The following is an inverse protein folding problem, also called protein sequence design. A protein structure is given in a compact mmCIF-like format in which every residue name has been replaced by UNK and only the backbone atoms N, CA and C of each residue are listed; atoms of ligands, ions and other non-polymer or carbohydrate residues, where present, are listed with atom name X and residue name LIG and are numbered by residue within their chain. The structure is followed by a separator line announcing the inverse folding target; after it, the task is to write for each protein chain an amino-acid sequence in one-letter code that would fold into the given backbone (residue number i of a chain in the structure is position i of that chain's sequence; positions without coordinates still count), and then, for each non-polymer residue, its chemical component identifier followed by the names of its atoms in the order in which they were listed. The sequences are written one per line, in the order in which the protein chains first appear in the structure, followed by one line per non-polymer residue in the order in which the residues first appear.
data_IF_940857863779
#
_entry.id   IF_940857863779
#
_cell.length_a   1.000
_cell.length_b   1.000
_cell.length_c   1.000
_cell.angle_alpha   90.00
_cell.angle_beta   90.00
_cell.angle_gamma   90.00
#
_symmetry.space_group_name_H-M   'P 1'
#
loop_
_entity.id
_entity.type
_entity.pdbx_description
1 polymer ?
#
# COMPACT_ATOMS: atom_id res chain seq x y z
N UNK A 1 26.93 -5.91 -14.27
CA UNK A 1 26.41 -6.86 -13.25
C UNK A 1 24.92 -6.32 -12.86
N UNK A 2 23.96 -6.83 -13.22
CA UNK A 2 22.63 -6.57 -13.16
C UNK A 2 22.27 -6.15 -11.45
N UNK A 3 21.69 -5.29 -11.04
CA UNK A 3 21.62 -5.23 -9.71
C UNK A 3 20.28 -5.87 -8.80
N UNK A 4 21.14 -6.26 -8.12
CA UNK A 4 19.95 -7.90 -7.32
C UNK A 4 18.76 -7.35 -6.52
N UNK A 5 17.36 -7.33 -7.10
CA UNK A 5 16.71 -6.76 -6.17
C UNK A 5 15.99 -8.07 -5.23
N UNK A 6 15.38 -7.88 -4.21
CA UNK A 6 14.49 -8.48 -3.47
C UNK A 6 13.25 -7.77 -3.12
N UNK A 7 12.34 -8.15 -3.69
CA UNK A 7 11.11 -7.57 -2.75
C UNK A 7 9.84 -8.18 -2.07
N UNK A 8 9.98 -7.12 -0.95
CA UNK A 8 9.18 -7.86 0.60
C UNK A 8 7.72 -7.01 -0.01
N UNK A 9 6.96 -7.57 0.44
CA UNK A 9 5.53 -7.26 0.40
C UNK A 9 5.13 -7.35 1.82
N UNK A 10 4.13 -6.27 2.58
CA UNK A 10 4.14 -6.57 4.15
C UNK A 10 2.38 -7.43 3.29
N UNK A 11 1.93 -8.14 3.50
CA UNK A 11 1.12 -8.84 3.53
C UNK A 11 -0.44 -9.06 4.17
N UNK A 12 -0.48 -8.69 5.62
CA UNK A 12 -0.73 -8.44 6.27
C UNK A 12 -1.32 -6.62 6.35
N UNK A 13 -0.69 -5.81 5.75
CA UNK A 13 -1.02 -4.21 5.86
C UNK A 13 -2.08 -4.94 4.46
N UNK A 14 -1.34 -5.33 3.21
CA UNK A 14 -2.36 -5.72 2.06
C UNK A 14 -3.49 -5.90 2.36
N UNK A 15 -3.58 -6.58 3.00
CA UNK A 15 -4.77 -7.29 3.39
C UNK A 15 -6.12 -6.32 3.97
N UNK A 16 -5.73 -5.95 4.90
CA UNK A 16 -6.00 -4.83 5.65
C UNK A 16 -6.80 -3.93 4.93
N UNK A 17 -5.48 -2.73 3.90
CA UNK A 17 -5.93 -2.13 2.86
C UNK A 17 -6.52 -2.32 1.80
N UNK A 18 -6.80 -3.75 1.27
CA UNK A 18 -7.60 -3.78 0.29
C UNK A 18 -9.35 -3.95 1.13
N UNK A 19 -9.23 -4.53 2.41
CA UNK A 19 -10.49 -5.10 3.21
C UNK A 19 -11.34 -3.58 3.19
N UNK A 20 -10.43 -2.68 4.09
CA UNK A 20 -11.19 -1.02 3.75
C UNK A 20 -11.42 0.15 2.58
N UNK A 21 -10.58 -0.70 1.62
CA UNK A 21 -10.76 0.63 0.62
C UNK A 21 -11.51 -0.16 -0.57
N UNK A 22 -12.58 -1.00 -0.51
CA UNK A 22 -13.24 -1.82 -1.33
C UNK A 22 -14.38 -2.06 -0.84
N UNK A 23 -15.91 -2.01 -1.50
CA UNK A 23 -17.07 -2.03 -0.82
C UNK A 23 -16.99 -3.47 -0.58
N UNK A 24 -18.44 -4.14 0.27
CA UNK A 24 -18.96 -5.47 0.08
C UNK A 24 -19.28 -6.38 -0.84
N UNK A 25 -17.73 -6.78 -1.37
CA UNK A 25 -17.80 -7.90 -2.42
C UNK A 25 -18.02 -8.75 -2.63
N UNK A 26 -18.99 -9.91 -2.86
CA UNK A 26 -19.46 -11.25 -2.57
C UNK A 26 -19.16 -11.95 -3.73
N UNK A 27 -18.59 -13.42 -3.43
CA UNK A 27 -18.06 -13.72 -4.98
C UNK A 27 -20.02 -14.97 -5.19
N UNK A 28 -19.99 -15.47 -6.01
CA UNK A 28 -20.81 -16.75 -6.52
C UNK A 28 -21.74 -17.50 -5.44
N UNK A 29 -20.66 -18.05 -4.30
CA UNK A 29 -21.23 -18.53 -3.04
C UNK A 29 -21.44 -17.57 -2.18
N UNK A 30 -21.57 -16.41 -1.99
CA UNK A 30 -21.95 -15.57 -1.04
C UNK A 30 -21.04 -15.08 -0.07
N UNK A 31 -19.71 -15.87 -0.66
CA UNK A 31 -18.26 -15.25 0.24
C UNK A 31 -17.88 -13.88 0.35
N UNK A 32 -17.32 -13.17 1.24
CA UNK A 32 -16.83 -11.98 0.85
C UNK A 32 -14.95 -11.98 -0.05
N UNK A 33 -15.19 -11.12 -0.52
CA UNK A 33 -14.17 -11.03 -1.84
C UNK A 33 -13.90 -9.88 -2.16
N UNK A 34 -13.70 -8.54 -1.72
CA UNK A 34 -13.24 -7.25 -1.99
C UNK A 34 -11.75 -7.15 -1.01
N UNK A 35 -11.28 -8.11 -0.23
CA UNK A 35 -10.02 -7.83 0.35
C UNK A 35 -9.05 -8.83 -0.75
N UNK A 36 -9.45 -9.87 -1.23
CA UNK A 36 -8.94 -11.14 -2.22
C UNK A 36 -8.46 -10.23 -4.04
N UNK A 37 -9.81 -9.18 -4.10
CA UNK A 37 -9.82 -8.37 -5.32
C UNK A 37 -8.57 -7.68 -5.39
N UNK A 38 -8.57 -6.58 -4.25
CA UNK A 38 -8.15 -5.10 -3.89
C UNK A 38 -6.14 -6.42 -3.95
N UNK A 39 -6.23 -7.25 -2.96
CA UNK A 39 -4.80 -7.45 -3.15
C UNK A 39 -4.12 -7.97 -4.31
N UNK A 40 -4.67 -9.05 -5.12
CA UNK A 40 -4.68 -9.26 -6.37
C UNK A 40 -4.11 -8.16 -7.05
N UNK A 41 -4.99 -7.37 -7.50
CA UNK A 41 -4.39 -5.96 -8.19
C UNK A 41 -3.59 -5.27 -7.77
N UNK A 42 -3.29 -4.73 -6.49
CA UNK A 42 -1.87 -4.54 -5.64
C UNK A 42 -0.83 -5.21 -6.02
N UNK A 43 -0.60 -6.61 -6.18
CA UNK A 43 0.51 -7.29 -6.03
C UNK A 43 0.86 -7.12 -8.08
N UNK A 44 -0.37 -7.25 -8.88
CA UNK A 44 0.05 -7.30 -10.44
C UNK A 44 0.82 -5.96 -10.48
N UNK A 45 -0.02 -4.61 -9.77
CA UNK A 45 0.43 -3.62 -10.14
C UNK A 45 2.09 -3.29 -9.74
N UNK A 46 2.59 -3.99 -8.29
CA UNK A 46 3.54 -3.89 -7.67
C UNK A 46 4.61 -4.74 -7.99
N UNK A 47 3.90 -5.66 -8.96
CA UNK A 47 5.49 -6.50 -10.16
C UNK A 47 5.55 -5.71 -11.01
N UNK A 48 4.75 -5.15 -11.82
CA UNK A 48 4.53 -4.28 -13.04
C UNK A 48 5.68 -3.28 -12.84
N UNK A 49 5.56 -2.36 -12.07
CA UNK A 49 6.34 -1.30 -11.42
C UNK A 49 7.70 -1.73 -10.53
N UNK A 50 8.09 -3.22 -10.37
CA UNK A 50 9.19 -3.05 -9.73
C UNK A 50 9.66 -4.63 -10.28
N UNK A 51 10.00 -4.98 -11.21
CA UNK A 51 10.58 -6.03 -11.67
C UNK A 51 11.84 -6.61 -10.69
N UNK A 52 11.78 -7.47 -10.07
CA UNK A 52 12.78 -8.35 -9.39
C UNK A 52 12.71 -9.69 -9.72
N UNK A 53 13.74 -10.58 -9.70
CA UNK A 53 14.00 -11.97 -9.49
C UNK A 53 13.87 -12.71 -8.47
N UNK A 54 13.87 -11.94 -7.18
CA UNK A 54 13.23 -12.70 -5.49
C UNK A 54 12.46 -11.92 -4.97
N UNK A 55 11.55 -12.26 -4.39
CA UNK A 55 10.50 -11.63 -3.52
C UNK A 55 9.42 -12.51 -2.29
N UNK A 56 9.01 -11.89 -1.75
CA UNK A 56 8.56 -12.74 -0.47
C UNK A 56 6.80 -11.73 -0.29
N UNK A 57 5.94 -12.43 -0.10
CA UNK A 57 4.44 -11.93 0.43
C UNK A 57 4.73 -12.73 2.32
N UNK A 58 4.83 -11.43 2.89
CA UNK A 58 4.72 -11.68 4.42
C UNK A 58 3.47 -11.29 5.21
N UNK A 59 2.99 -12.39 6.07
CA UNK A 59 1.59 -12.44 6.33
C UNK A 59 2.40 -12.91 8.03
N UNK A 60 1.46 -12.11 8.97
CA UNK A 60 1.34 -12.19 10.68
C UNK A 60 1.02 -13.79 10.63
N UNK A 61 1.64 -14.51 11.68
CA UNK A 61 0.77 -16.12 12.02
C UNK A 61 -0.18 -16.16 12.63
N UNK A 62 -1.06 -17.06 12.94
CA UNK A 62 -2.16 -16.32 14.11
C UNK A 62 -0.70 -17.31 15.45
N UNK A 63 -1.62 -16.63 16.59
CA UNK A 63 -0.80 -16.98 17.83
C UNK A 63 -0.21 -15.59 18.42
N UNK A 64 0.02 -15.91 19.37
CA UNK A 64 1.06 -14.72 20.50
C UNK A 64 2.40 -14.75 19.48
N UNK A 65 2.79 -13.88 20.02
CA UNK A 65 4.25 -13.04 19.66
C UNK A 65 5.52 -13.24 20.53
N UNK A 66 6.14 -13.20 20.53
CA UNK A 66 7.38 -12.38 21.72
C UNK A 66 6.33 -11.00 22.31
N UNK A 67 5.98 -9.97 21.70
CA UNK A 67 6.17 -8.88 22.07
C UNK A 67 4.90 -9.23 23.08
N UNK A 68 3.98 -9.93 22.73
CA UNK A 68 3.04 -10.06 23.99
C UNK A 68 3.33 -10.88 25.02
N UNK A 69 4.90 -11.59 25.41
CA UNK A 69 5.76 -12.10 26.51
C UNK A 69 6.46 -10.82 27.21
N UNK A 70 6.44 -9.44 26.71
CA UNK A 70 7.44 -8.60 27.13
C UNK A 70 6.14 -7.68 27.28
N UNK A 71 5.09 -7.61 27.11
CA UNK A 71 4.08 -6.37 27.05
C UNK A 71 2.51 -6.79 27.31
N UNK A 72 1.84 -7.43 28.63
CA UNK A 72 0.65 -7.63 28.22
C UNK A 72 -0.55 -7.00 27.34
N UNK A 73 -0.43 -5.94 27.30
CA UNK A 73 -1.30 -4.85 26.71
C UNK A 73 -0.80 -4.24 25.69
N UNK A 74 -0.22 -5.27 24.97
CA UNK A 74 0.50 -4.78 23.62
C UNK A 74 -0.69 -5.31 22.35
N UNK A 75 -0.91 -3.90 21.59
CA UNK A 75 -2.02 -4.51 20.60
C UNK A 75 -3.35 -4.68 21.59
N UNK A 76 -3.38 -4.47 22.63
CA UNK A 76 -4.71 -4.94 23.04
C UNK A 76 -5.97 -3.92 22.86
N UNK A 77 -5.98 -2.47 22.01
CA UNK A 77 -6.85 -1.88 21.83
C UNK A 77 -7.03 -1.88 20.12
N UNK A 78 -6.47 -3.36 20.06
CA UNK A 78 -6.77 -3.60 18.59
C UNK A 78 -7.73 -4.34 18.16
N UNK A 79 -8.78 -3.62 17.32
CA UNK A 79 -10.07 -4.20 17.32
C UNK A 79 -10.01 -5.70 16.82
N UNK A 80 -10.35 -6.77 16.98
CA UNK A 80 -10.19 -8.18 16.83
C UNK A 80 -10.93 -8.20 14.85
N UNK A 81 -9.91 -8.86 14.22
CA UNK A 81 -10.46 -8.97 12.92
C UNK A 81 -12.06 -9.43 12.53
N UNK A 82 -11.98 -8.71 11.59
CA UNK A 82 -13.91 -8.49 10.83
C UNK A 82 -14.03 -10.32 10.57
N UNK A 83 -14.75 -11.02 10.63
CA UNK A 83 -15.13 -12.10 10.25
C UNK A 83 -15.41 -12.20 8.81
N UNK A 84 -15.59 -11.46 8.34
CA UNK A 84 -15.42 -11.32 6.83
C UNK A 84 -13.60 -11.36 5.76
N UNK A 85 -13.61 -10.57 6.69
CA UNK A 85 -11.97 -10.38 6.48
C UNK A 85 -11.22 -11.92 7.01
N UNK A 86 -11.40 -12.40 7.72
CA UNK A 86 -10.62 -13.46 8.28
C UNK A 86 -11.06 -14.77 7.15
N UNK A 87 -12.58 -15.17 6.74
CA UNK A 87 -12.55 -15.51 5.37
C UNK A 87 -11.92 -15.95 4.34
N UNK A 88 -11.37 -14.42 4.03
CA UNK A 88 -10.50 -13.65 2.57
C UNK A 88 -8.80 -14.75 2.99
N UNK A 89 -8.37 -14.56 4.40
CA UNK A 89 -7.22 -14.86 4.28
C UNK A 89 -6.53 -16.41 3.35
N UNK A 90 -6.83 -17.17 3.87
CA UNK A 90 -6.47 -18.71 3.58
C UNK A 90 -6.70 -18.42 1.63
N UNK A 91 -7.60 -18.17 1.12
CA UNK A 91 -7.83 -17.27 -0.46
C UNK A 91 -6.56 -16.79 -0.63
N UNK A 92 -6.30 -15.76 0.16
CA UNK A 92 -5.45 -14.58 -0.47
C UNK A 92 -3.60 -15.30 -0.51
N UNK A 93 -3.43 -15.95 0.52
CA UNK A 93 -2.70 -16.95 0.99
C UNK A 93 -2.58 -17.75 -0.51
N UNK A 94 -3.64 -18.11 -1.66
CA UNK A 94 -3.57 -19.39 -2.59
C UNK A 94 -3.26 -18.54 -3.50
N UNK A 95 -4.30 -16.77 -3.97
CA UNK A 95 -3.57 -16.39 -4.87
C UNK A 95 -2.40 -16.03 -4.99
N UNK A 96 -1.77 -15.25 -3.97
CA UNK A 96 -0.46 -15.12 -3.63
C UNK A 96 0.48 -15.91 -4.55
N UNK A 97 -0.10 -17.00 -4.15
CA UNK A 97 0.96 -18.28 -4.54
C UNK A 97 0.87 -18.77 -6.16
N UNK A 98 -0.20 -18.63 -6.69
CA UNK A 98 -0.71 -18.57 -7.77
C UNK A 98 0.06 -17.38 -8.82
N UNK A 99 -0.43 -16.58 -8.09
CA UNK A 99 0.73 -15.15 -8.60
C UNK A 99 2.25 -15.75 -8.41
N UNK A 100 2.63 -16.64 -8.34
CA UNK A 100 4.00 -16.72 -8.13
C UNK A 100 4.96 -16.65 -7.10
N UNK A 101 4.44 -16.16 -6.45
CA UNK A 101 5.10 -15.16 -5.25
C UNK A 101 5.32 -16.39 -3.89
N UNK A 102 6.44 -15.93 -3.57
CA UNK A 102 6.33 -17.19 -2.24
C UNK A 102 6.14 -16.50 -1.09
N UNK A 103 5.02 -17.34 0.07
CA UNK A 103 4.34 -16.71 0.97
C UNK A 103 5.05 -16.92 2.16
N UNK A 104 5.63 -16.29 3.04
CA UNK A 104 5.84 -16.82 4.44
C UNK A 104 5.09 -15.80 5.66
N UNK A 105 5.08 -16.78 6.38
CA UNK A 105 4.26 -16.48 7.67
C UNK A 105 5.12 -17.77 8.95
N UNK A 106 5.40 -16.71 10.34
CA UNK A 106 6.57 -17.15 10.68
C UNK A 106 5.75 -17.16 12.49
N UNK A 107 5.39 -18.12 12.89
CA UNK A 107 4.79 -18.48 14.16
C UNK A 107 5.43 -17.73 15.47
N UNK A 108 5.17 -16.72 15.81
CA UNK A 108 6.40 -16.05 17.00
C UNK A 108 6.42 -15.02 17.25
N UNK A 109 6.38 -14.58 15.73
CA UNK A 109 7.43 -13.09 15.60
C UNK A 109 5.81 -12.45 14.60
N UNK A 110 5.85 -11.48 14.64
CA UNK A 110 5.20 -10.69 13.63
C UNK A 110 5.70 -10.61 12.03
N UNK A 111 5.34 -10.34 11.00
CA UNK A 111 5.17 -9.62 9.59
C UNK A 111 6.52 -8.82 9.59
N UNK A 112 6.28 -7.77 10.40
CA UNK A 112 7.27 -6.98 10.58
C UNK A 112 9.20 -7.47 11.07
N UNK A 113 9.16 -8.23 11.47
CA UNK A 113 10.04 -8.75 12.37
C UNK A 113 10.87 -10.07 10.83
N UNK A 114 9.99 -10.38 10.32
CA UNK A 114 10.83 -11.30 9.27
C UNK A 114 10.69 -10.47 8.38
N UNK A 115 10.35 -9.59 7.48
CA UNK A 115 10.41 -8.57 6.46
C UNK A 115 12.08 -7.89 7.54
N UNK A 116 11.79 -7.03 8.69
CA UNK A 116 13.10 -6.84 8.56
C UNK A 116 14.39 -7.48 9.00
N UNK A 117 14.43 -8.57 9.03
CA UNK A 117 15.03 -9.88 9.07
C UNK A 117 16.02 -9.90 7.51
N UNK A 118 14.89 -10.39 7.05
CA UNK A 118 15.35 -10.82 5.37
C UNK A 118 15.70 -9.64 4.59
N UNK A 119 15.21 -7.81 4.90
CA UNK A 119 15.80 -7.10 4.40
C UNK A 119 17.40 -6.53 4.87
N UNK A 120 17.72 -7.21 6.12
CA UNK A 120 19.03 -6.60 6.75
C UNK A 120 19.67 -7.51 6.10
N UNK A 121 19.70 -8.85 6.12
CA UNK A 121 20.45 -9.84 5.43
C UNK A 121 20.75 -9.90 4.01
N UNK A 122 19.42 -9.49 3.43
CA UNK A 122 19.81 -9.37 1.77
C UNK A 122 20.70 -7.76 1.95
N UNK A 123 20.86 -6.96 2.46
CA UNK A 123 20.85 -5.63 2.10
C UNK A 123 22.88 -6.00 2.77
N UNK A 124 22.95 -6.96 3.42
CA UNK A 124 24.26 -7.46 4.21
C UNK A 124 25.00 -8.26 2.71
N UNK A 125 24.07 -9.29 1.99
CA UNK A 125 24.73 -9.42 1.46
C UNK A 125 24.65 -8.84 -0.23
N UNK A 126 24.49 -7.42 -0.36
CA UNK A 126 24.74 -6.59 -1.43
C UNK A 126 23.20 -6.53 -2.58
N UNK A 127 22.29 -6.85 -2.12
CA UNK A 127 21.36 -6.97 -2.76
C UNK A 127 20.21 -5.26 -1.87
N UNK A 128 19.42 -5.19 -3.38
CA UNK A 128 18.55 -3.87 -3.37
C UNK A 128 17.27 -4.23 -2.82
N UNK A 129 16.77 -3.74 -1.49
CA UNK A 129 15.75 -4.24 -1.00
C UNK A 129 13.93 -3.17 -1.08
N UNK A 130 13.25 -3.23 -1.52
CA UNK A 130 12.17 -2.92 -1.98
C UNK A 130 11.22 -3.44 -0.80
N UNK A 131 10.59 -3.00 -0.04
CA UNK A 131 9.89 -3.07 0.65
C UNK A 131 8.52 -2.09 0.55
N UNK A 132 7.60 -3.34 0.15
CA UNK A 132 5.77 -2.71 0.16
C UNK A 132 5.09 -2.72 1.27
N UNK A 133 4.81 -1.69 2.01
CA UNK A 133 4.43 -1.82 3.31
C UNK A 133 3.86 -0.26 3.05
N UNK A 134 2.46 -0.20 3.89
CA UNK A 134 1.88 1.23 4.51
C UNK A 134 1.92 1.92 5.95
N UNK A 135 2.95 0.49 6.34
CA UNK A 135 3.66 0.68 7.81
C UNK A 135 4.60 1.77 7.81
N UNK A 136 4.23 2.71 9.04
CA UNK A 136 5.75 3.52 9.13
C UNK A 136 6.64 3.44 9.97
N UNK A 137 6.34 1.99 10.77
CA UNK A 137 7.43 1.60 11.87
C UNK A 137 8.56 0.78 11.37
N UNK A 138 8.05 0.16 9.62
CA UNK A 138 9.28 -0.44 8.78
C UNK A 138 10.34 0.73 8.35
N UNK A 139 9.78 1.92 8.36
CA UNK A 139 10.64 3.01 8.35
C UNK A 139 12.25 3.17 8.73
N UNK A 140 12.27 2.47 9.99
CA UNK A 140 13.42 1.89 10.59
C UNK A 140 14.57 1.26 9.81
N UNK A 141 13.90 0.56 9.13
CA UNK A 141 14.68 -0.19 8.19
C UNK A 141 15.26 0.63 7.20
N UNK A 142 15.04 2.21 6.62
CA UNK A 142 15.64 2.13 5.87
C UNK A 142 17.13 2.51 5.60
N UNK A 143 17.78 2.28 4.49
CA UNK A 143 19.27 3.03 4.64
C UNK A 143 19.51 2.48 3.00
N UNK A 144 21.05 2.81 3.03
CA UNK A 144 21.42 2.73 1.39
C UNK A 144 20.68 1.43 0.90
N UNK A 145 20.66 0.40 1.08
CA UNK A 145 20.61 -1.02 0.66
C UNK A 145 18.91 -1.02 0.47
N UNK A 146 18.00 -0.05 1.82
CA UNK A 146 16.44 -0.70 2.07
C UNK A 146 15.77 0.67 1.15
N UNK A 147 14.91 0.21 0.66
CA UNK A 147 13.51 1.45 0.22
C UNK A 147 12.33 0.86 0.22
N UNK A 148 11.15 1.99 1.37
CA UNK A 148 10.09 1.75 1.11
C UNK A 148 9.26 1.99 -0.10
N UNK A 149 8.27 1.47 -0.46
CA UNK A 149 7.39 1.90 -1.31
C UNK A 149 5.74 1.97 -0.44
N UNK A 150 4.78 2.73 -0.73
CA UNK A 150 3.34 2.39 -0.54
C UNK A 150 2.78 2.80 -2.11
N UNK A 151 2.49 1.83 -2.37
CA UNK A 151 1.47 1.31 -4.01
C UNK A 151 0.23 2.09 -3.72
N UNK A 152 -0.53 2.57 -2.57
CA UNK A 152 -1.27 3.58 -3.03
C UNK A 152 -1.20 5.40 -2.81
N UNK A 153 -0.47 5.52 -2.36
CA UNK A 153 0.18 6.97 -2.29
C UNK A 153 1.13 7.03 -3.43
N UNK A 154 1.82 6.35 -4.20
CA UNK A 154 3.06 6.04 -5.04
C UNK A 154 4.11 6.95 -4.43
N UNK A 155 3.82 6.76 -2.89
CA UNK A 155 5.40 7.48 -1.51
C UNK A 155 6.45 6.42 -1.63
N UNK A 156 7.75 6.82 -2.14
CA UNK A 156 8.48 6.04 -2.15
C UNK A 156 9.63 6.76 -0.76
N UNK A 157 9.77 5.95 0.59
CA UNK A 157 10.54 6.57 1.24
C UNK A 157 12.35 5.99 1.27
N UNK A 158 12.82 6.88 0.68
CA UNK A 158 14.33 6.78 0.97
C UNK A 158 14.79 7.22 2.28
N UNK A 159 16.32 7.35 2.58
CA UNK A 159 16.85 8.48 4.04
C UNK A 159 16.10 9.73 4.02
N UNK A 160 16.36 10.60 2.63
CA UNK A 160 15.73 11.84 2.58
C UNK A 160 14.32 11.89 2.69
N UNK A 161 13.53 11.29 2.26
CA UNK A 161 12.45 10.98 2.05
C UNK A 161 11.63 10.80 3.06
N UNK A 162 12.14 10.02 4.37
CA UNK A 162 12.07 9.77 5.61
C UNK A 162 12.04 10.85 6.15
N UNK A 163 13.06 11.49 6.64
CA UNK A 163 13.70 13.02 7.27
C UNK A 163 12.90 13.71 6.64
N UNK A 164 12.17 13.96 5.33
CA UNK A 164 10.94 14.74 5.28
C UNK A 164 10.04 14.70 5.73
N UNK A 165 9.71 13.73 6.18
CA UNK A 165 7.57 13.24 6.18
C UNK A 165 8.06 12.83 7.70
N UNK A 166 9.58 12.36 8.72
CA UNK A 166 8.93 12.60 10.10
C UNK A 166 9.65 13.17 10.72
N UNK A 167 10.50 14.19 10.13
CA UNK A 167 11.28 15.45 10.96
C UNK A 167 12.76 14.24 11.54
N UNK A 168 13.21 13.55 11.34
CA UNK A 168 13.80 12.13 11.73
C UNK A 168 14.62 11.26 10.71
N UNK A 169 15.35 11.10 10.60
CA UNK A 169 16.33 10.39 9.69
C UNK A 169 15.96 9.09 10.21
N UNK A 170 16.33 8.03 9.13
CA UNK A 170 16.06 6.32 9.62
C UNK A 170 17.06 6.03 10.75
N UNK A 171 17.81 6.24 11.10
CA UNK A 171 18.30 5.70 12.79
C UNK A 171 17.90 6.58 14.05
N UNK A 172 16.75 7.40 13.20
CA UNK A 172 16.27 7.76 14.72
C UNK A 172 14.95 7.41 14.85
N UNK A 173 14.24 6.79 13.63
CA UNK A 173 12.60 6.46 13.63
C UNK A 173 12.28 5.73 15.43
N UNK A 174 13.18 4.84 15.81
CA UNK A 174 12.59 3.81 17.14
C UNK A 174 12.83 5.19 17.99
N UNK A 175 13.33 6.10 18.14
CA UNK A 175 13.57 6.87 19.01
C UNK A 175 12.46 8.26 19.29
N UNK A 176 12.31 8.15 17.89
CA UNK A 176 10.58 9.19 17.39
C UNK A 176 9.79 8.07 18.04
N UNK A 177 9.54 7.12 17.08
CA UNK A 177 8.33 6.10 17.83
C UNK A 177 8.15 6.42 19.45
N UNK A 178 8.97 5.80 19.81
CA UNK A 178 9.20 5.59 21.44
C UNK A 178 8.79 7.16 22.06
N UNK A 179 8.68 8.08 21.83
CA UNK A 179 8.67 9.30 22.19
C UNK A 179 7.38 9.75 22.02
N UNK A 180 6.42 9.37 20.67
CA UNK A 180 5.40 9.86 20.22
C UNK A 180 4.18 8.49 20.45
N UNK A 181 4.60 7.61 20.95
CA UNK A 181 4.06 6.27 21.09
C UNK A 181 2.80 5.98 19.95
N UNK A 182 1.75 4.71 20.09
CA UNK A 182 0.90 4.37 19.20
C UNK A 182 -0.17 3.86 20.06
N UNK A 183 -1.37 5.07 19.78
CA UNK A 183 -2.36 4.04 20.38
C UNK A 183 -3.33 2.98 19.60
N UNK A 184 -2.61 2.71 18.71
CA UNK A 184 -3.64 1.68 18.11
C UNK A 184 -2.74 0.05 18.51
N UNK A 185 -1.66 0.16 18.68
CA UNK A 185 -0.78 -0.84 19.22
C UNK A 185 -0.71 -0.60 20.48
N UNK A 186 -1.46 0.48 21.50
CA UNK A 186 -1.05 0.23 23.03
C UNK A 186 0.16 0.98 23.54
N UNK A 187 0.78 1.45 22.97
CA UNK A 187 2.15 2.24 23.46
C UNK A 187 1.90 3.69 23.61
N UNK A 188 2.26 3.97 24.90
CA UNK A 188 1.54 5.31 25.28
C UNK A 188 2.61 6.29 24.66
N UNK A 189 3.72 6.24 24.86
CA UNK A 189 5.25 6.94 24.81
C UNK A 189 4.50 8.02 25.31
N UNK A 190 5.10 9.21 25.23
CA UNK A 190 5.51 10.05 26.25
C UNK A 190 4.00 11.08 26.16
N UNK A 191 3.60 11.13 27.49
CA UNK A 191 1.95 11.82 27.10
C UNK A 191 1.99 13.48 26.58
N UNK A 192 1.13 13.79 25.41
CA UNK A 192 0.69 15.16 24.97
C UNK A 192 2.01 15.66 24.47
N UNK A 193 3.37 14.45 24.04
CA UNK A 193 4.68 14.92 23.53
C UNK A 193 3.84 13.85 21.82
N UNK A 194 3.95 15.14 20.71
CA UNK A 194 3.20 14.43 19.42
C UNK A 194 4.34 14.86 18.07
N UNK A 195 4.74 14.34 17.27
CA UNK A 195 5.50 14.31 16.14
C UNK A 195 6.50 15.36 16.12
N UNK A 196 6.20 16.78 16.33
CA UNK A 196 6.91 17.89 16.45
C UNK A 196 7.81 17.95 16.97
N UNK A 197 6.95 17.81 18.19
CA UNK A 197 7.82 17.66 20.21
C UNK A 197 8.69 16.46 19.81
N UNK A 198 8.55 15.26 19.57
CA UNK A 198 9.53 14.21 19.45
C UNK A 198 10.66 14.44 18.49
N UNK A 199 10.40 14.95 17.05
CA UNK A 199 11.74 15.64 16.22
C UNK A 199 12.54 16.50 16.73
N UNK A 200 11.67 17.53 17.35
CA UNK A 200 12.82 18.67 17.62
C UNK A 200 13.46 18.41 19.00
N UNK A 201 12.66 17.56 20.00
CA UNK A 201 13.86 16.67 20.98
C UNK A 201 15.04 15.95 20.17
N UNK A 202 14.81 15.19 19.26
CA UNK A 202 15.78 14.32 18.51
C UNK A 202 16.86 14.98 18.07
N UNK A 203 16.42 16.22 17.39
CA UNK A 203 17.39 17.24 16.52
C UNK A 203 17.99 17.82 17.88
N UNK A 204 17.76 18.29 19.14
CA UNK A 204 18.31 18.71 20.08
C UNK A 204 19.08 18.26 20.74
N UNK A 205 19.05 16.69 21.33
CA UNK A 205 19.71 15.84 22.17
C UNK A 205 20.34 14.91 21.55
N UNK A 206 20.10 14.45 20.08
CA UNK A 206 20.77 13.42 19.56
C UNK A 206 20.06 11.87 19.58
N UNK A 207 19.50 11.83 20.08
CA UNK A 207 18.97 10.31 20.56
C UNK A 207 17.88 10.32 21.66
N UNK A 208 17.33 9.19 21.64
CA UNK A 208 16.46 9.05 22.85
C UNK A 208 16.64 8.93 24.65
N UNK A 209 18.06 8.44 24.31
CA UNK A 209 19.20 8.80 25.21
C UNK A 209 19.87 9.83 25.93
N UNK A 210 19.82 10.74 24.91
CA UNK A 210 20.20 12.23 24.98
C UNK A 210 18.72 12.65 25.63
N UNK A 211 17.60 12.40 25.04
CA UNK A 211 16.65 13.22 25.44
C UNK A 211 15.94 12.82 26.99
N UNK A 212 16.34 11.91 27.25
CA UNK A 212 16.04 10.63 28.57
C UNK A 212 16.97 11.88 29.83
N UNK A 213 18.43 11.95 29.34
CA UNK A 213 19.78 12.54 30.03
C UNK A 213 19.37 14.12 30.07
N UNK A 214 18.66 14.79 29.33
CA UNK A 214 18.56 15.98 29.63
C UNK A 214 16.91 16.06 30.38
N UNK A 215 16.62 15.07 30.88
CA UNK A 215 14.62 15.05 31.32
C UNK A 215 14.65 15.82 32.56
N UNK A 216 15.88 15.96 33.18
CA UNK A 216 16.12 16.97 34.28
C UNK A 216 15.89 18.24 34.07
N UNK A 217 16.46 18.83 33.32
CA UNK A 217 16.84 19.83 32.76
C UNK A 217 15.90 20.83 32.21
N UNK A 218 14.76 19.79 31.41
CA UNK A 218 13.28 20.47 30.49
C UNK A 218 11.81 20.96 31.12
N UNK A 219 12.15 22.10 31.32
CA UNK A 219 11.50 23.06 32.31
C UNK A 219 9.80 22.54 31.13
N UNK A 220 8.40 23.11 32.27
CA UNK A 220 7.36 23.14 31.96
C UNK A 220 6.51 21.76 31.35
N UNK A 221 5.22 21.99 31.56
CA UNK A 221 4.44 20.69 31.38
C UNK A 221 5.00 19.41 30.46
N UNK A 222 5.58 19.76 28.94
CA UNK A 222 6.57 18.49 28.56
C UNK A 222 7.68 17.87 28.89
N UNK A 223 8.40 18.67 30.00
CA UNK A 223 9.66 18.44 30.54
C UNK A 223 8.87 17.36 31.61
N UNK A 224 7.46 17.56 32.40
CA UNK A 224 7.20 17.09 33.30
C UNK A 224 6.44 15.68 33.03
N UNK A 225 6.14 15.62 31.77
CA UNK A 225 5.72 14.58 31.37
C UNK A 225 6.43 13.47 30.40
N UNK A 226 7.55 14.07 30.34
CA UNK A 226 8.57 13.53 29.89
C UNK A 226 9.53 12.77 30.89
N UNK A 227 9.31 13.34 32.05
CA UNK A 227 10.14 12.47 33.49
C UNK A 227 8.96 11.24 34.18
N UNK A 228 7.92 11.71 33.93
CA UNK A 228 6.90 11.01 34.32
C UNK A 228 6.74 9.67 33.25
N UNK A 229 7.58 9.65 32.64
CA UNK A 229 7.37 8.59 31.14
C UNK A 229 8.90 7.93 31.32
N UNK A 230 9.58 8.18 32.03
CA UNK A 230 11.27 7.89 31.75
C UNK A 230 11.46 6.39 32.17
N UNK A 231 10.71 5.85 32.97
CA UNK A 231 10.53 4.38 33.65
C UNK A 231 10.24 3.61 32.23
N UNK A 232 9.11 3.93 31.00
CA UNK A 232 8.28 3.01 30.13
C UNK A 232 9.25 3.07 28.90
N UNK A 233 10.11 4.20 28.57
CA UNK A 233 10.73 4.67 27.56
C UNK A 233 11.69 3.25 27.04
N UNK A 234 12.56 2.46 27.97
CA UNK A 234 13.20 1.62 27.31
C UNK A 234 12.61 0.47 26.97
N UNK A 235 11.24 0.16 28.14
CA UNK A 235 10.13 -0.55 27.41
C UNK A 235 9.22 -0.38 26.04
N UNK A 236 8.79 0.65 25.83
CA UNK A 236 8.57 1.25 24.99
C UNK A 236 8.95 1.25 23.89
N UNK A 237 10.92 1.14 23.43
CA UNK A 237 11.81 1.19 22.54
C UNK A 237 11.89 -0.03 22.08
N UNK A 238 11.87 -1.36 23.35
CA UNK A 238 11.82 -2.42 23.08
C UNK A 238 10.96 -2.77 21.85
N UNK A 239 9.64 -2.62 22.25
CA UNK A 239 8.30 -2.82 21.85
C UNK A 239 8.58 -2.26 20.16
N UNK A 240 8.57 -1.14 20.21
CA UNK A 240 8.76 -0.46 18.51
C UNK A 240 9.55 -0.96 18.04
N UNK A 241 10.60 -1.79 18.46
CA UNK A 241 12.26 -1.61 17.40
C UNK A 241 11.54 -3.36 16.63
N UNK A 242 11.69 -3.33 15.57
CA UNK A 242 11.13 -4.48 14.90
C UNK A 242 12.96 -5.11 14.94
N UNK A 243 12.60 -6.31 15.42
CA UNK A 243 13.79 -7.35 15.37
C UNK A 243 14.26 -7.83 13.45
N UNK A 244 15.79 -7.69 13.41
CA UNK A 244 16.08 -8.30 12.66
C UNK A 244 17.13 -9.35 12.50
N UNK A 245 17.06 -10.25 13.08
CA UNK A 245 17.89 -11.26 13.37
C UNK A 245 17.19 -13.12 13.83
N UNK A 246 15.75 -12.79 13.24
CA UNK A 246 14.90 -14.07 13.48
C UNK A 246 15.35 -15.22 12.90
N UNK A 247 15.35 -16.22 13.68
CA UNK A 247 15.26 -17.52 13.10
C UNK A 247 14.50 -17.92 11.66
N UNK A 248 14.81 -17.98 10.55
CA UNK A 248 14.26 -18.19 9.26
C UNK A 248 14.29 -19.87 8.75
N UNK A 249 15.22 -20.40 9.38
CA UNK A 249 15.55 -21.77 8.96
C UNK A 249 14.59 -22.34 8.34
N UNK A 250 13.29 -22.94 9.41
CA UNK A 250 12.39 -23.59 9.33
C UNK A 250 11.47 -23.14 8.15
N UNK A 251 11.24 -21.80 7.50
CA UNK A 251 10.19 -21.12 6.87
C UNK A 251 10.85 -20.48 5.39
N UNK A 252 12.17 -20.52 5.51
CA UNK A 252 12.60 -20.33 4.01
C UNK A 252 14.03 -21.29 3.82
N UNK A 253 13.65 -22.09 3.08
CA UNK A 253 14.46 -23.32 2.53
C UNK A 253 15.98 -23.11 1.97
N UNK A 254 16.74 -23.49 2.98
CA UNK A 254 18.29 -22.77 2.46
C UNK A 254 18.66 -21.51 3.03
N UNK A 255 18.10 -20.82 4.27
CA UNK A 255 18.13 -20.12 4.96
C UNK A 255 20.06 -20.13 5.26
N UNK A 256 20.52 -19.16 5.25
CA UNK A 256 20.27 -17.76 4.73
C UNK A 256 20.35 -17.43 3.14
N UNK A 257 20.50 -18.15 2.35
CA UNK A 257 19.96 -18.54 1.38
C UNK A 257 18.88 -17.61 0.78
N UNK A 258 18.69 -17.16 -0.60
CA UNK A 258 17.66 -16.54 -0.93
C UNK A 258 16.77 -17.59 -1.95
N UNK A 259 17.61 -18.34 -2.66
CA UNK A 259 16.84 -19.39 -3.87
C UNK A 259 15.30 -19.66 -3.94
N UNK A 260 15.16 -20.36 -2.69
CA UNK A 260 13.86 -20.43 -2.22
C UNK A 260 12.41 -19.17 -2.45
N UNK A 261 13.10 -17.87 -2.41
CA UNK A 261 12.69 -16.56 -2.64
C UNK A 261 12.39 -16.17 -3.80
N UNK A 262 12.80 -16.94 -5.00
CA UNK A 262 12.60 -16.95 -6.42
C UNK A 262 11.05 -16.51 -6.77
N UNK A 263 10.93 -15.27 -7.61
CA UNK A 263 9.78 -15.01 -8.13
C UNK A 263 9.55 -16.42 -9.42
N UNK A 264 8.44 -16.73 -9.06
CA UNK A 264 8.22 -17.84 -10.07
C UNK A 264 7.14 -17.34 -10.77
N UNK A 265 6.30 -17.88 -12.35
CA UNK A 265 5.95 -17.34 -13.46
C UNK A 265 4.34 -17.53 -12.66
N UNK A 266 3.41 -16.84 -13.36
CA UNK A 266 2.37 -16.89 -13.14
C UNK A 266 1.61 -18.47 -13.50
N UNK A 267 0.58 -18.90 -12.47
CA UNK A 267 0.27 -20.24 -13.01
C UNK A 267 -1.42 -19.74 -13.17
N UNK A 268 -1.17 -19.87 -14.66
CA UNK A 268 -2.29 -19.25 -15.22
C UNK A 268 -3.35 -20.46 -15.16
N UNK A 269 -3.68 -21.42 -15.59
CA UNK A 269 -4.43 -22.72 -15.28
C UNK A 269 -4.82 -22.28 -13.53
N UNK A 270 -4.36 -22.64 -12.47
CA UNK A 270 -4.44 -22.82 -11.44
C UNK A 270 -5.41 -20.98 -11.04
N UNK A 271 -4.42 -20.16 -12.00
CA UNK A 271 -5.52 -18.64 -11.66
C UNK A 271 -7.19 -18.78 -12.15
N UNK A 272 -6.81 -18.85 -13.21
CA UNK A 272 -8.29 -18.90 -13.86
C UNK A 272 -9.33 -20.09 -13.20
N UNK A 273 -8.97 -21.00 -12.46
CA UNK A 273 -9.91 -21.58 -11.91
C UNK A 273 -9.99 -20.69 -10.43
N UNK A 274 -9.29 -20.13 -9.63
CA UNK A 274 -9.68 -19.51 -9.03
C UNK A 274 -10.09 -18.00 -9.16
N UNK A 275 -10.14 -17.41 -10.51
CA UNK A 275 -10.99 -16.59 -10.33
C UNK A 275 -12.91 -16.85 -10.86
N UNK A 276 -12.51 -18.15 -11.44
CA UNK A 276 -13.73 -18.52 -11.75
C UNK A 276 -14.81 -19.32 -10.35
N UNK A 277 -13.67 -19.71 -9.25
CA UNK A 277 -14.65 -20.48 -8.36
C UNK A 277 -14.59 -18.79 -6.78
N UNK A 278 -14.32 -17.74 -7.25
CA UNK A 278 -14.14 -16.41 -6.81
C UNK A 278 -15.47 -15.29 -7.29
N UNK A 279 -15.57 -15.74 -8.88
CA UNK A 279 -16.59 -14.93 -9.40
C UNK A 279 -15.73 -13.43 -10.50
N UNK A 280 -14.30 -13.28 -10.29
CA UNK A 280 -13.83 -12.38 -10.93
C UNK A 280 -13.39 -12.48 -12.27
N UNK A 281 -14.57 -12.13 -12.98
CA UNK A 281 -14.92 -11.97 -14.38
C UNK A 281 -13.84 -11.27 -15.45
N UNK A 282 -13.38 -10.46 -14.45
CA UNK A 282 -12.60 -9.30 -15.11
C UNK A 282 -11.20 -9.68 -15.49
N UNK A 283 -10.70 -10.24 -14.36
CA UNK A 283 -9.41 -10.75 -14.17
C UNK A 283 -9.08 -12.33 -14.96
N UNK A 284 -10.50 -12.93 -14.84
CA UNK A 284 -10.10 -13.94 -16.04
C UNK A 284 -10.18 -13.84 -17.00
N UNK A 285 -11.10 -12.37 -17.67
CA UNK A 285 -11.15 -12.18 -19.00
C UNK A 285 -9.87 -12.10 -19.51
N UNK A 286 -8.88 -11.07 -19.05
CA UNK A 286 -7.63 -10.58 -18.96
C UNK A 286 -6.53 -11.48 -18.96
N UNK A 287 -6.81 -12.51 -17.78
CA UNK A 287 -5.79 -13.59 -18.25
C UNK A 287 -6.46 -14.69 -19.41
N UNK A 288 -6.91 -14.71 -19.85
CA UNK A 288 -7.75 -15.44 -20.96
C UNK A 288 -7.14 -14.68 -21.88
N UNK A 289 -6.69 -13.40 -22.49
CA UNK A 289 -6.66 -12.64 -23.29
C UNK A 289 -4.95 -13.21 -23.66
N UNK A 290 -4.64 -12.41 -22.17
CA UNK A 290 -3.21 -12.77 -22.13
C UNK A 290 -2.61 -14.71 -22.60
N UNK A 291 -3.10 -15.74 -22.30
CA UNK A 291 -3.15 -16.89 -22.22
C UNK A 291 -3.60 -17.39 -23.83
N UNK A 292 -4.15 -16.81 -24.57
CA UNK A 292 -5.39 -16.76 -25.76
C UNK A 292 -3.87 -16.28 -26.93
N UNK A 293 -3.26 -15.01 -26.56
CA UNK A 293 -1.98 -14.82 -27.42
C UNK A 293 -0.53 -15.20 -27.25
N UNK A 294 -0.47 -15.61 -25.81
CA UNK A 294 0.75 -16.47 -26.43
C UNK A 294 0.39 -18.25 -26.66
N UNK A 295 -0.66 -18.25 -26.70
CA UNK A 295 -1.04 -19.90 -27.38
C UNK A 295 -1.23 -19.06 -29.14
N UNK A 296 -1.55 -17.86 -29.92
CA UNK A 296 -1.41 -17.65 -30.74
C UNK A 296 0.33 -17.04 -31.65
N UNK A 297 0.79 -16.41 -30.90
CA UNK A 297 2.45 -15.60 -30.88
C UNK A 297 3.08 -16.99 -30.95
N UNK A 298 2.95 -18.33 -30.54
CA UNK A 298 4.00 -19.34 -30.84
C UNK A 298 4.08 -19.39 -32.29
N UNK A 299 3.17 -19.16 -33.29
CA UNK A 299 2.72 -19.56 -34.57
C UNK A 299 3.08 -18.20 -35.34
N UNK A 300 4.08 -16.98 -34.94
CA UNK A 300 4.85 -16.29 -36.16
C UNK A 300 6.52 -15.78 -35.86
N UNK A 301 7.37 -16.56 -36.80
CA UNK A 301 8.43 -15.25 -35.74
C UNK A 301 8.57 -14.06 -37.34
N UNK A 302 8.58 -13.24 -37.54
CA UNK A 302 8.34 -12.00 -38.28
C UNK A 302 8.74 -10.87 -38.14
N UNK A 303 10.50 -10.44 -37.83
CA UNK A 303 11.15 -9.12 -37.34
C UNK A 303 10.28 -7.78 -38.19
N UNK A 304 10.63 -7.06 -37.20
CA UNK A 304 10.71 -5.44 -37.92
C UNK A 304 10.50 -4.60 -36.86
N UNK A 305 11.66 -3.60 -36.94
CA UNK A 305 12.05 -2.92 -36.12
C UNK A 305 11.46 -1.61 -35.60
N UNK A 306 12.07 -1.16 -34.20
CA UNK A 306 11.53 0.02 -33.15
C UNK A 306 11.83 1.60 -33.92
N UNK A 307 11.47 2.48 -33.69
CA UNK A 307 11.34 4.01 -32.98
C UNK A 307 11.40 5.24 -33.62
N UNK A 308 11.01 6.17 -33.01
CA UNK A 308 10.43 6.90 -31.90
C UNK A 308 9.96 8.05 -31.87
N UNK A 309 8.77 8.59 -30.79
CA UNK A 309 8.63 9.78 -30.35
C UNK A 309 7.54 9.73 -28.95
N UNK A 310 8.09 10.19 -27.75
CA UNK A 310 8.20 11.30 -27.24
C UNK A 310 6.61 11.98 -27.25
N UNK A 311 6.22 12.60 -26.29
CA UNK A 311 6.08 12.42 -24.88
C UNK A 311 4.97 13.39 -24.03
N UNK A 312 4.79 12.84 -23.23
CA UNK A 312 3.91 13.19 -21.58
C UNK A 312 2.29 13.34 -22.16
N UNK A 313 1.71 12.54 -20.85
CA UNK A 313 1.01 12.75 -19.75
C UNK A 313 0.52 12.23 -19.10
N UNK A 314 1.05 11.77 -17.93
CA UNK A 314 0.28 11.27 -17.01
C UNK A 314 -0.73 11.88 -15.96
N UNK A 315 -2.00 11.50 -15.81
CA UNK A 315 -2.84 10.84 -14.60
C UNK A 315 -3.88 10.65 -14.54
N UNK A 316 -4.06 9.90 -14.11
CA UNK A 316 -5.18 9.44 -13.26
C UNK A 316 -6.67 8.67 -14.04
N UNK A 317 -7.51 7.20 -13.98
CA UNK A 317 -7.54 6.61 -12.64
C UNK A 317 -8.35 5.39 -12.71
N UNK A 318 -8.00 4.74 -11.68
CA UNK A 318 -8.80 3.42 -11.58
C UNK A 318 -10.82 2.90 -11.98
N UNK A 319 -10.91 3.91 -12.70
CA UNK A 319 -12.13 3.59 -13.35
C UNK A 319 -12.86 3.46 -14.57
N UNK A 320 -12.04 2.11 -14.83
CA UNK A 320 -11.92 1.22 -15.79
C UNK A 320 -12.39 -0.42 -15.43
N UNK A 321 -13.18 -0.20 -15.47
CA UNK A 321 -13.34 -2.53 -15.59
C UNK A 321 -15.11 -2.25 -16.53
N UNK A 322 -15.23 -1.68 -17.02
CA UNK A 322 -15.92 -1.93 -18.60
C UNK A 322 -15.13 -2.17 -19.32
N UNK A 323 -15.70 -3.39 -20.09
CA UNK A 323 -14.66 -3.75 -21.47
C UNK A 323 -14.53 -2.46 -22.09
N UNK A 324 -12.93 -2.18 -22.67
CA UNK A 324 -12.54 -1.21 -23.70
C UNK A 324 -13.99 -1.36 -24.48
N UNK A 325 -15.01 -0.42 -24.66
CA UNK A 325 -15.30 -0.03 -25.87
C UNK A 325 -14.49 0.02 -27.18
N UNK A 326 -14.82 -0.35 -28.42
CA UNK A 326 -14.01 -0.43 -29.64
C UNK A 326 -13.57 1.57 -29.85
N UNK A 327 -13.02 2.31 -30.15
CA UNK A 327 -12.66 3.67 -29.83
C UNK A 327 -13.91 4.23 -30.02
N UNK A 328 -14.41 5.22 -29.78
CA UNK A 328 -16.10 5.40 -29.97
C UNK A 328 -15.60 7.09 -29.99
N UNK A 329 -15.30 7.84 -31.38
CA UNK A 329 -15.53 9.22 -31.51
C UNK A 329 -15.81 9.68 -29.87
N UNK A 330 -15.39 11.09 -29.71
CA UNK A 330 -15.51 11.63 -28.20
C UNK A 330 -16.01 12.95 -28.69
N UNK A 331 -16.83 13.87 -28.13
CA UNK A 331 -17.61 14.85 -28.29
C UNK A 331 -17.54 16.05 -26.51
N UNK A 332 -16.63 16.51 -26.38
CA UNK A 332 -16.93 16.62 -25.04
C UNK A 332 -17.08 18.38 -24.74
N UNK A 333 -17.67 19.03 -24.37
CA UNK A 333 -17.85 20.20 -24.03
C UNK A 333 -17.82 21.11 -23.07
N UNK A 334 -16.80 22.22 -22.58
CA UNK A 334 -17.31 23.02 -21.12
C UNK A 334 -18.68 24.06 -21.25
N UNK A 335 -19.51 23.74 -20.79
CA UNK A 335 -20.38 24.75 -20.65
C UNK A 335 -19.79 26.19 -19.87
N UNK A 336 -19.47 27.14 -20.49
CA UNK A 336 -19.87 28.32 -20.37
C UNK A 336 -20.73 29.41 -20.71
N UNK A 337 -21.80 29.14 -21.03
CA UNK A 337 -22.92 29.90 -21.25
C UNK A 337 -24.20 29.23 -20.64
N UNK A 338 -25.25 30.05 -20.80
CA UNK A 338 -26.82 29.91 -20.13
C UNK A 338 -27.28 29.36 -21.46
N UNK A 339 -27.09 29.43 -22.92
CA UNK A 339 -27.56 29.07 -23.62
C UNK A 339 -27.21 27.56 -24.27
N UNK A 340 -25.86 27.00 -23.63
CA UNK A 340 -25.39 25.85 -23.82
C UNK A 340 -26.05 25.10 -22.58
N UNK A 341 -26.16 25.54 -21.78
CA UNK A 341 -26.78 24.83 -20.31
C UNK A 341 -28.01 24.49 -20.77
N UNK A 342 -28.93 25.52 -21.17
CA UNK A 342 -30.59 25.07 -22.03
C UNK A 342 -30.43 23.68 -22.68
N UNK A 343 -29.30 23.66 -23.79
CA UNK A 343 -29.18 22.68 -24.71
C UNK A 343 -29.23 21.34 -24.15
N UNK A 344 -27.93 21.21 -23.12
CA UNK A 344 -27.79 19.93 -22.07
C UNK A 344 -28.99 19.85 -21.21
N UNK A 345 -29.48 20.71 -21.14
CA UNK A 345 -31.22 20.24 -19.87
C UNK A 345 -31.92 19.57 -21.06
N UNK A 346 -32.67 19.73 -21.88
CA UNK A 346 -33.14 19.52 -22.79
C UNK A 346 -32.41 18.38 -23.67
N UNK A 347 -31.63 18.08 -23.69
CA UNK A 347 -31.23 16.46 -23.90
C UNK A 347 -31.47 15.44 -22.63
N UNK A 348 -30.95 16.18 -21.33
CA UNK A 348 -31.00 15.26 -20.01
C UNK A 348 -32.77 15.06 -20.12
N UNK A 349 -33.60 15.90 -19.93
CA UNK A 349 -35.35 15.46 -20.13
C UNK A 349 -35.15 14.45 -20.91
N UNK A 350 -35.25 14.86 -22.30
CA UNK A 350 -35.33 13.42 -22.98
C UNK A 350 -34.78 12.30 -22.90
N UNK A 351 -33.04 12.18 -22.27
CA UNK A 351 -32.90 10.67 -22.47
C UNK A 351 -33.31 10.14 -21.56
N UNK A 352 -33.52 8.58 -21.87
CA UNK A 352 -34.02 7.61 -21.04
C UNK A 352 -32.83 7.03 -19.84
N UNK A 353 -31.46 7.73 -19.87
CA UNK A 353 -30.71 7.41 -18.80
C UNK A 353 -29.09 8.77 -18.84
N UNK A 354 -28.98 9.20 -17.88
CA UNK A 354 -28.55 10.32 -17.40
C UNK A 354 -27.16 10.06 -17.17
N UNK A 355 -25.82 9.73 -16.97
CA UNK A 355 -24.40 9.15 -16.39
C UNK A 355 -24.44 10.92 -15.84
N UNK A 356 -24.27 10.93 -14.22
CA UNK A 356 -23.79 12.48 -13.57
C UNK A 356 -22.30 11.73 -12.87
N UNK A 357 -21.74 12.64 -12.99
CA UNK A 357 -20.42 12.42 -11.68
C UNK A 357 -19.99 14.18 -11.55
N UNK A 358 -19.08 14.45 -10.33
CA UNK A 358 -19.20 15.29 -9.19
C UNK A 358 -17.96 15.25 -9.43
N UNK A 359 -17.14 16.85 -9.44
CA UNK A 359 -15.72 16.80 -9.67
C UNK A 359 -15.44 17.66 -8.06
N UNK A 360 -14.62 17.48 -7.63
CA UNK A 360 -13.92 17.52 -6.20
C UNK A 360 -13.33 18.85 -6.25
N UNK A 361 -12.70 19.34 -5.08
CA UNK A 361 -11.10 19.95 -4.72
C UNK A 361 -10.80 18.94 -3.78
N UNK A 362 -11.44 17.61 -3.20
CA UNK A 362 -10.36 17.11 -2.21
C UNK A 362 -10.91 15.69 -2.82
N UNK A 363 -10.06 14.87 -2.13
CA UNK A 363 -10.40 13.18 -2.02
C UNK A 363 -11.42 12.88 -1.09
N UNK A 364 -11.42 13.49 -0.10
CA UNK A 364 -11.99 13.78 1.58
C UNK A 364 -13.71 13.95 1.39
N UNK A 365 -14.28 13.04 0.72
CA UNK A 365 -15.67 13.05 0.65
C UNK A 365 -16.56 13.72 2.36
N UNK A 366 -15.81 14.32 2.96
CA UNK A 366 -16.63 14.73 4.61
C UNK A 366 -16.21 16.47 4.09
N UNK A 367 -15.49 16.67 3.80
CA UNK A 367 -14.58 17.79 3.87
C UNK A 367 -14.86 18.81 1.69
N UNK A 368 -14.86 17.48 1.10
CA UNK A 368 -14.47 18.11 -0.60
C UNK A 368 -16.01 19.11 -0.49
N UNK A 369 -15.06 19.95 -1.77
CA UNK A 369 -16.63 21.20 -2.50
C UNK A 369 -16.52 20.62 -3.80
N UNK A 370 -17.87 20.98 -4.16
CA UNK A 370 -18.37 20.37 -5.14
C UNK A 370 -17.63 21.95 -6.42
N UNK A 371 -16.67 21.53 -7.00
CA UNK A 371 -16.05 22.46 -8.24
C UNK A 371 -16.75 22.55 -9.60
N UNK A 372 -17.17 21.39 -10.11
CA UNK A 372 -18.02 21.23 -11.02
C UNK A 372 -18.64 19.79 -11.05
N UNK A 373 -19.60 19.74 -12.58
CA UNK A 373 -20.42 18.82 -12.63
C UNK A 373 -20.01 17.97 -14.11
N UNK A 374 -20.31 16.51 -14.31
CA UNK A 374 -19.45 16.21 -15.49
C UNK A 374 -20.93 15.35 -15.74
N UNK A 375 -21.43 15.44 -16.93
CA UNK A 375 -22.75 14.45 -17.29
C UNK A 375 -22.65 14.03 -18.81
N UNK A 376 -23.01 12.96 -19.13
CA UNK A 376 -23.63 12.31 -20.28
C UNK A 376 -25.13 11.48 -20.76
N UNK A 377 -25.64 11.84 -21.80
CA UNK A 377 -26.23 10.82 -22.02
C UNK A 377 -26.42 9.75 -23.24
N UNK A 378 -25.18 9.77 -23.62
CA UNK A 378 -24.66 9.00 -24.63
C UNK A 378 -22.91 8.59 -24.57
N UNK A 379 -22.71 7.38 -24.79
CA UNK A 379 -21.18 7.33 -25.10
C UNK A 379 -20.33 7.97 -26.35
N UNK A 380 -19.35 8.46 -25.39
CA UNK A 380 -19.18 9.19 -26.61
C UNK A 380 -18.87 10.82 -26.63
N UNK A 381 -20.31 11.25 -25.88
CA UNK A 381 -20.78 12.45 -25.76
C UNK A 381 -20.64 13.15 -24.12
N UNK A 382 -19.91 14.48 -23.87
CA UNK A 382 -20.51 14.71 -22.04
C UNK A 382 -20.10 16.26 -22.37
N UNK A 383 -20.73 16.80 -21.16
CA UNK A 383 -20.66 17.81 -20.59
C UNK A 383 -20.00 18.31 -19.44
N UNK A 384 -19.08 18.96 -18.84
CA UNK A 384 -18.54 19.92 -18.08
C UNK A 384 -19.18 21.14 -17.52
N UNK A 385 -19.94 20.76 -17.05
CA UNK A 385 -20.84 22.28 -15.78
C UNK A 385 -19.11 22.51 -14.76
N UNK A 386 -18.79 23.85 -15.05
CA UNK A 386 -17.85 24.50 -13.69
C UNK A 386 -19.06 25.34 -12.88
N UNK A 387 -18.61 25.13 -11.81
CA UNK A 387 -19.16 25.59 -10.99
C UNK A 387 -18.91 26.75 -9.54
N UNK A 388 -17.79 26.39 -9.25
CA UNK A 388 -17.21 27.24 -8.49
C UNK A 388 -15.41 27.42 -8.87
N UNK A 389 -15.08 27.32 -10.06
CA UNK A 389 -13.96 28.08 -10.47
C UNK A 389 -13.60 29.03 -10.50
N UNK A 390 -12.33 29.25 -9.22
CA UNK A 390 -11.72 30.92 -9.07
C UNK A 390 -10.27 30.94 -10.09
N UNK A 391 -10.01 31.37 -11.01
CA UNK A 391 -8.56 31.76 -11.59
C UNK A 391 -8.94 32.51 -12.70
N UNK A 392 -7.73 33.87 -13.02
CA UNK A 392 -7.98 34.62 -13.91
C UNK A 392 -8.49 34.18 -15.18
N UNK A 393 -9.83 34.50 -15.50
CA UNK A 393 -10.48 33.99 -16.84
C UNK A 393 -11.76 33.51 -16.52
N UNK A 394 -12.27 32.95 -15.40
CA UNK A 394 -13.35 32.19 -15.07
C UNK A 394 -14.46 32.99 -14.11
#
# INVERSE_FOLDING_TARGET
MSEKTLLLVDGSSYLYRAYHALPDLRGPAGVPTGAIHGLVAMMKRLREQHPAALGACVFDAKGPTFRDGWYAEYKANRASMPPDLALQIEPIHEAVKLLGWPVLSVPGIEADDAIGTLATVAAKAGFKVIVSTGDKDLAQLVNDHVTLINTMSNERLDAPAVLAKFGVPPDRIIDYLTLVGDTVDNLPGVNKVGPKTAAKWIAEYGSLEGVMAAAATMKGAAGEHLRAALDWLPQGRRLVTVVTDCDLAGHVPGWPAFESLALGGVDGPGLLGFYERFGFKSFKRELEAVVGDASAGAAGQGAAAVSPSQEDTEAHTLAAHAPAAPPIATHYETVLTFEALDAWLAKIDTAALTAVDTETDSLDGMRAQIVGISISVQPGEAAYIPLRHSYAGA
#
